data_IF_579294422483
#
_entry.id   IF_579294422483
#
_cell.length_a   1.000
_cell.length_b   1.000
_cell.length_c   1.000
_cell.angle_alpha   90.00
_cell.angle_beta   90.00
_cell.angle_gamma   90.00
#
_symmetry.space_group_name_H-M   'P 1'
#
loop_
_entity.id
_entity.type
_entity.pdbx_description
1 polymer ?
#
# COMPACT_ATOMS: atom_id res chain seq x y z
N UNK A 1 12.11 5.93 0.27
CA UNK A 1 11.78 4.65 0.83
C UNK A 1 10.15 4.54 0.49
N UNK A 2 10.05 3.32 1.14
CA UNK A 2 8.90 2.08 0.69
C UNK A 2 7.49 2.24 1.83
N UNK A 3 6.19 2.06 1.99
CA UNK A 3 5.26 2.12 2.52
C UNK A 3 4.57 1.14 3.14
N UNK A 4 3.92 1.07 4.06
CA UNK A 4 3.37 -0.17 4.77
C UNK A 4 1.67 0.57 4.75
N UNK A 5 0.70 -0.30 4.87
CA UNK A 5 -0.67 -0.34 5.56
C UNK A 5 -1.28 -1.53 5.56
N UNK A 6 -2.57 -1.68 6.14
CA UNK A 6 -2.81 -2.91 6.52
C UNK A 6 -4.02 -2.30 7.41
N UNK A 7 -5.10 -3.22 8.05
CA UNK A 7 -5.80 -3.06 8.95
C UNK A 7 -5.08 -3.69 10.97
N UNK A 8 -3.89 -4.18 9.93
CA UNK A 8 -2.81 -4.17 11.51
C UNK A 8 -2.32 -2.72 12.05
N UNK A 9 -2.53 -1.95 10.84
CA UNK A 9 -2.15 -0.32 11.39
C UNK A 9 -2.79 0.47 11.36
N UNK A 10 -3.97 0.34 10.75
CA UNK A 10 -5.06 1.47 11.43
C UNK A 10 -6.34 0.39 10.40
N UNK A 11 -7.53 0.83 11.26
CA UNK A 11 -9.31 0.29 11.32
C UNK A 11 -9.39 1.46 10.42
N UNK A 12 -9.11 2.22 10.28
CA UNK A 12 -9.88 3.92 9.38
C UNK A 12 -9.36 3.78 7.83
N UNK A 13 -10.65 3.85 7.09
CA UNK A 13 -9.93 4.72 5.61
C UNK A 13 -9.83 6.07 5.94
N UNK A 14 -10.67 6.71 6.69
CA UNK A 14 -10.52 8.59 7.19
C UNK A 14 -11.47 8.62 8.39
N UNK A 15 -11.23 9.61 9.05
CA UNK A 15 -11.83 10.31 9.91
C UNK A 15 -12.78 9.94 10.01
N UNK A 16 -13.48 8.93 11.68
CA UNK A 16 -14.96 8.86 11.02
C UNK A 16 -14.96 7.25 10.09
N UNK A 17 -14.66 6.79 9.44
CA UNK A 17 -14.78 5.58 8.68
C UNK A 17 -14.17 4.41 8.77
N UNK A 18 -14.94 3.33 9.11
CA UNK A 18 -13.74 2.17 9.19
C UNK A 18 -13.31 1.67 7.75
N UNK A 19 -12.29 1.22 7.44
CA UNK A 19 -11.76 0.53 6.38
C UNK A 19 -12.73 -0.97 6.02
N UNK A 20 -13.13 -1.21 5.04
CA UNK A 20 -14.19 -2.51 4.73
C UNK A 20 -12.62 -3.68 4.34
N UNK A 21 -11.62 -3.08 3.38
CA UNK A 21 -10.83 -4.53 3.94
C UNK A 21 -9.37 -3.65 3.36
N UNK A 22 -8.45 -4.95 3.81
CA UNK A 22 -7.62 -4.33 3.03
C UNK A 22 -7.09 -3.96 2.24
N UNK A 23 -7.62 -4.36 1.06
CA UNK A 23 -7.74 -4.14 -0.32
C UNK A 23 -7.90 -3.02 -0.61
N UNK A 24 -9.00 -2.37 0.11
CA UNK A 24 -9.32 -0.54 0.15
C UNK A 24 -7.84 0.66 0.62
N UNK A 25 -6.92 0.21 1.53
CA UNK A 25 -6.17 1.11 2.07
C UNK A 25 -4.85 0.56 1.30
N UNK A 26 -4.63 -0.81 0.63
CA UNK A 26 -4.02 -0.91 -0.64
C UNK A 26 -3.79 0.40 -1.75
N UNK A 27 -5.60 -0.04 -2.19
CA UNK A 27 -5.92 0.94 -3.79
C UNK A 27 -5.86 2.38 -2.80
N UNK A 28 -6.06 2.95 -2.40
CA UNK A 28 -5.46 3.78 -2.11
C UNK A 28 -4.00 4.88 -1.85
N UNK A 29 -3.36 3.73 -1.13
CA UNK A 29 -1.98 3.71 -1.59
C UNK A 29 -0.93 3.69 -2.92
N UNK A 30 -1.81 2.61 -4.01
CA UNK A 30 -1.48 2.69 -4.76
C UNK A 30 -1.91 3.92 -5.79
N UNK A 31 -3.48 4.80 -5.39
CA UNK A 31 -3.62 5.72 -6.06
C UNK A 31 -2.87 6.94 -6.13
N UNK A 32 -2.52 7.27 -4.56
CA UNK A 32 -1.60 8.37 -4.02
C UNK A 32 -0.01 8.26 -4.85
N UNK A 33 0.85 7.09 -4.36
CA UNK A 33 1.51 6.48 -5.63
C UNK A 33 2.00 7.25 -7.08
N UNK A 34 0.89 6.81 -7.52
CA UNK A 34 0.87 7.39 -8.50
C UNK A 34 0.52 8.51 -9.02
N UNK A 35 -0.09 9.19 -8.30
CA UNK A 35 -0.41 10.83 -8.36
C UNK A 35 0.61 11.68 -8.04
N UNK A 36 1.81 11.16 -7.45
CA UNK A 36 3.04 11.83 -7.02
C UNK A 36 4.49 10.86 -7.74
N UNK A 37 3.92 10.39 -9.26
CA UNK A 37 4.38 9.62 -9.94
C UNK A 37 5.68 8.61 -9.62
N UNK A 38 4.83 7.68 -8.94
CA UNK A 38 5.86 6.81 -8.27
C UNK A 38 4.84 5.44 -8.72
N UNK A 39 5.71 4.84 -9.14
CA UNK A 39 5.27 3.43 -9.71
C UNK A 39 4.87 2.06 -8.31
N UNK A 40 4.48 1.26 -8.89
CA UNK A 40 4.38 0.19 -7.77
C UNK A 40 4.47 -1.48 -8.17
N UNK A 41 5.59 -1.79 -7.14
CA UNK A 41 6.81 -3.01 -7.27
C UNK A 41 6.02 -3.77 -7.64
N UNK A 42 6.34 -4.94 -8.67
CA UNK A 42 5.70 -6.49 -8.63
C UNK A 42 6.11 -7.12 -7.52
N UNK A 43 5.73 -8.05 -7.40
CA UNK A 43 6.00 -9.57 -6.39
C UNK A 43 7.84 -9.70 -6.80
N UNK A 44 7.90 -10.11 -8.31
CA UNK A 44 9.46 -10.78 -8.48
C UNK A 44 10.48 -8.85 -8.39
N UNK A 45 9.83 -7.94 -8.68
CA UNK A 45 10.64 -6.35 -8.76
C UNK A 45 10.76 -6.56 -6.96
N UNK A 46 10.13 -6.66 -6.26
CA UNK A 46 10.21 -6.37 -4.95
C UNK A 46 10.92 -7.99 -4.26
N UNK A 47 11.06 -9.23 -4.56
CA UNK A 47 11.86 -10.18 -4.30
C UNK A 47 13.51 -9.46 -5.07
N UNK A 48 13.50 -8.83 -5.99
CA UNK A 48 15.07 -8.30 -6.53
C UNK A 48 15.54 -7.00 -5.50
N UNK A 49 14.80 -6.20 -5.56
CA UNK A 49 15.18 -4.98 -4.29
C UNK A 49 15.34 -5.56 -3.20
N UNK A 50 14.52 -6.68 -2.76
CA UNK A 50 14.87 -6.76 -1.07
C UNK A 50 16.06 -8.04 -0.97
N UNK A 51 16.34 -8.37 -1.91
CA UNK A 51 17.47 -9.52 -1.77
C UNK A 51 16.88 -11.05 -1.61
N UNK A 52 15.37 -11.24 -1.78
CA UNK A 52 15.11 -12.32 -1.63
C UNK A 52 14.84 -13.78 -2.31
N UNK A 53 14.67 -14.80 -2.41
CA UNK A 53 14.15 -15.95 -3.07
C UNK A 53 12.71 -16.02 -3.22
#
# INVERSE_FOLDING_TARGET
GNIRTGLEDTIYYRKGELAQSNAQLVKRMVRIAKEIGREIATVEETKEILGLR
#
